data_IF_906330730050
#
_entry.id   IF_906330730050
#
_cell.length_a   1.000
_cell.length_b   1.000
_cell.length_c   1.000
_cell.angle_alpha   90.00
_cell.angle_beta   90.00
_cell.angle_gamma   90.00
#
_symmetry.space_group_name_H-M   'P 1'
#
loop_
_entity.id
_entity.type
_entity.pdbx_description
1 polymer ?
#
# COMPACT_ATOMS: atom_id res chain seq x y z
N UNK A 1 -2.42 30.29 33.80
CA UNK A 1 -1.00 29.82 33.23
C UNK A 1 -0.93 28.32 33.46
N UNK A 2 -0.83 27.32 31.96
CA UNK A 2 -0.81 26.32 31.72
C UNK A 2 -1.20 25.58 30.43
N UNK A 3 -0.33 25.53 29.51
CA UNK A 3 -0.30 25.25 28.14
C UNK A 3 -0.50 23.73 28.30
N UNK A 4 -1.22 23.03 27.39
CA UNK A 4 -0.94 21.68 26.69
C UNK A 4 -1.14 21.64 25.03
N UNK A 5 -0.35 21.75 24.51
CA UNK A 5 0.14 21.60 23.36
C UNK A 5 -0.46 20.33 22.99
N UNK A 6 -1.64 20.14 22.38
CA UNK A 6 -2.40 19.58 21.74
C UNK A 6 -0.96 18.93 20.58
N UNK A 7 -0.21 18.10 20.16
CA UNK A 7 0.21 17.60 19.48
C UNK A 7 -0.67 16.54 19.00
N UNK A 8 -1.74 17.41 18.02
CA UNK A 8 -2.87 17.04 17.04
C UNK A 8 -1.54 15.68 16.05
N UNK A 9 -1.56 14.45 16.73
CA UNK A 9 -0.81 13.72 15.27
C UNK A 9 -1.62 12.08 15.76
N UNK A 10 -2.87 12.11 15.62
CA UNK A 10 -3.72 11.16 14.63
C UNK A 10 -4.56 11.54 14.27
N UNK A 11 -3.71 12.00 12.18
CA UNK A 11 -4.65 12.42 11.12
C UNK A 11 -3.61 11.24 10.19
N UNK A 12 -3.96 9.62 9.87
CA UNK A 12 -4.24 8.21 9.35
C UNK A 12 -4.82 7.43 9.99
N UNK A 13 -6.23 7.21 10.59
CA UNK A 13 -6.89 6.83 12.23
C UNK A 13 -6.93 5.31 11.51
N UNK A 14 -7.40 4.89 10.60
CA UNK A 14 -8.12 3.52 9.96
C UNK A 14 -7.19 2.70 9.20
N UNK A 15 -5.55 3.17 9.51
CA UNK A 15 -4.55 1.60 8.86
C UNK A 15 -3.12 2.05 8.55
N UNK A 16 -2.59 0.78 8.36
CA UNK A 16 -0.87 1.06 7.46
C UNK A 16 -0.51 1.35 6.46
N UNK A 17 0.15 1.90 6.24
CA UNK A 17 0.95 1.90 5.07
C UNK A 17 1.77 1.20 4.71
N UNK A 18 1.56 0.18 3.52
CA UNK A 18 2.42 -0.85 3.02
C UNK A 18 3.53 -0.73 2.36
N UNK A 19 4.81 -0.49 2.78
CA UNK A 19 5.98 -0.08 2.29
C UNK A 19 6.69 -1.37 1.54
N UNK A 20 7.77 -0.28 1.05
CA UNK A 20 8.90 -1.63 0.30
C UNK A 20 9.89 -1.34 1.35
N UNK A 21 10.69 -2.77 0.96
CA UNK A 21 11.89 -2.83 1.56
C UNK A 21 13.07 -1.61 1.79
N UNK A 22 12.98 -1.10 0.56
CA UNK A 22 13.99 0.47 0.59
C UNK A 22 13.43 1.38 1.64
N UNK A 23 12.35 1.49 2.08
CA UNK A 23 11.81 2.53 3.31
C UNK A 23 11.68 2.04 4.46
N UNK A 24 12.21 2.56 5.69
CA UNK A 24 12.52 2.64 6.88
C UNK A 24 11.06 2.37 7.37
N UNK A 25 10.76 0.86 8.09
CA UNK A 25 9.68 0.86 9.00
C UNK A 25 9.17 1.88 9.98
N UNK A 26 8.54 2.20 10.35
CA UNK A 26 7.67 3.64 10.85
C UNK A 26 5.86 2.97 11.43
N UNK A 27 5.79 3.60 12.46
CA UNK A 27 4.46 3.27 12.90
C UNK A 27 3.09 3.55 12.27
N UNK A 28 3.33 4.10 10.57
CA UNK A 28 2.39 4.64 9.77
C UNK A 28 2.75 3.75 8.58
N UNK A 29 4.11 2.86 8.38
CA UNK A 29 4.51 2.14 7.54
C UNK A 29 5.23 0.93 7.52
N UNK A 30 4.57 -0.33 7.21
CA UNK A 30 4.84 -1.44 7.52
C UNK A 30 5.46 -2.02 6.26
N UNK A 31 7.05 -2.53 6.47
CA UNK A 31 7.61 -2.94 5.43
C UNK A 31 8.03 -4.11 5.98
N UNK A 32 8.25 -5.14 4.66
CA UNK A 32 8.56 -6.24 4.96
C UNK A 32 9.62 -7.07 5.85
N UNK A 33 9.84 -8.28 5.95
CA UNK A 33 10.97 -8.09 6.75
C UNK A 33 12.13 -9.13 5.97
N UNK A 34 13.30 -8.37 6.23
CA UNK A 34 14.51 -8.54 4.79
C UNK A 34 14.82 -9.94 5.21
N UNK A 35 14.87 -10.53 6.39
CA UNK A 35 15.38 -11.82 6.94
C UNK A 35 14.43 -12.69 7.94
N UNK A 36 13.18 -13.03 7.37
CA UNK A 36 12.18 -13.47 8.18
C UNK A 36 12.90 -14.95 8.63
N UNK A 37 12.55 -15.58 9.72
CA UNK A 37 13.58 -15.96 10.40
C UNK A 37 12.20 -17.54 11.09
N UNK A 38 11.17 -16.58 11.50
CA UNK A 38 9.80 -16.78 12.36
C UNK A 38 8.93 -17.80 11.21
N UNK A 39 7.59 -18.43 11.74
CA UNK A 39 7.04 -18.68 10.27
C UNK A 39 6.19 -17.66 10.10
N UNK A 40 5.38 -16.74 11.57
CA UNK A 40 4.48 -15.40 11.39
C UNK A 40 5.33 -14.58 10.29
N UNK A 41 6.43 -14.45 10.77
CA UNK A 41 7.16 -13.94 9.28
C UNK A 41 7.00 -13.90 8.54
N UNK A 42 7.36 -15.29 7.95
CA UNK A 42 7.20 -15.28 6.60
C UNK A 42 5.69 -14.94 6.30
N UNK A 43 4.69 -15.89 7.02
CA UNK A 43 3.58 -15.62 6.42
C UNK A 43 2.90 -13.87 6.11
N UNK A 44 3.40 -13.13 7.04
CA UNK A 44 3.36 -11.86 7.48
C UNK A 44 3.89 -11.26 5.91
N UNK A 45 5.11 -12.17 5.38
CA UNK A 45 5.70 -11.25 4.26
C UNK A 45 5.25 -11.78 3.23
N UNK A 46 4.39 -13.03 2.90
CA UNK A 46 3.76 -13.79 1.96
C UNK A 46 2.67 -12.92 1.99
N UNK A 47 1.57 -12.26 2.70
CA UNK A 47 0.28 -11.39 2.66
C UNK A 47 0.77 -9.92 2.47
N UNK A 48 2.11 -9.43 2.68
CA UNK A 48 2.33 -8.35 2.37
C UNK A 48 2.44 -8.09 1.05
N UNK A 49 3.42 -9.45 0.09
CA UNK A 49 3.80 -9.67 -1.17
C UNK A 49 2.15 -10.09 -1.75
N UNK A 50 1.23 -10.63 -1.24
CA UNK A 50 -0.34 -10.90 -1.96
C UNK A 50 -0.75 -9.47 -1.99
N UNK A 51 -1.11 -8.52 -1.03
CA UNK A 51 -1.52 -6.89 -1.19
C UNK A 51 -0.95 -6.00 -2.08
N UNK A 52 0.68 -6.26 -2.42
CA UNK A 52 1.19 -5.09 -2.92
C UNK A 52 1.16 -5.60 -4.12
N UNK A 53 0.93 -6.96 -4.55
CA UNK A 53 0.71 -7.79 -5.96
C UNK A 53 -0.63 -6.88 -6.77
N UNK A 54 -1.79 -6.48 -6.17
CA UNK A 54 -3.22 -5.46 -6.73
C UNK A 54 -2.33 -4.64 -7.24
N UNK A 55 -1.69 -3.48 -6.22
CA UNK A 55 -1.12 -2.28 -6.62
C UNK A 55 -0.30 -2.30 -7.89
N UNK A 56 0.88 -2.92 -7.59
CA UNK A 56 1.44 -3.28 -8.44
C UNK A 56 0.60 -3.88 -10.02
N UNK A 57 -0.24 -5.03 -10.39
CA UNK A 57 -0.69 -5.14 -11.16
C UNK A 57 -1.40 -4.07 -12.07
N UNK A 58 -2.33 -3.11 -11.09
CA UNK A 58 -2.99 -1.91 -11.49
C UNK A 58 -2.10 -1.27 -12.32
N UNK A 59 -0.70 -0.80 -11.81
CA UNK A 59 -0.21 -0.19 -12.38
C UNK A 59 0.45 -0.66 -13.68
N UNK A 60 0.95 -2.37 -13.82
CA UNK A 60 0.91 -2.62 -14.89
C UNK A 60 -0.15 -2.47 -15.92
N UNK A 61 -1.19 -2.53 -15.82
CA UNK A 61 -2.55 -2.46 -16.65
C UNK A 61 -2.28 -1.22 -17.23
N UNK A 62 -2.50 0.19 -16.09
CA UNK A 62 -2.66 1.53 -16.51
C UNK A 62 -1.56 1.67 -17.69
N UNK A 63 0.13 1.00 -17.38
CA UNK A 63 0.98 1.39 -18.52
C UNK A 63 0.78 1.24 -19.69
N UNK A 64 0.52 -0.14 -19.25
CA UNK A 64 0.36 -1.44 -21.06
C UNK A 64 -1.11 -0.23 -22.05
N UNK A 65 -2.03 0.20 -21.03
CA UNK A 65 -3.36 0.72 -21.61
C UNK A 65 -2.48 2.11 -22.19
N UNK A 66 -2.40 2.79 -21.21
CA UNK A 66 -1.58 3.94 -21.03
C UNK A 66 -0.12 4.39 -21.93
N UNK A 67 0.22 4.41 -23.03
CA UNK A 67 1.46 3.92 -23.56
C UNK A 67 2.83 5.38 -23.09
N UNK A 68 2.09 6.45 -22.86
CA UNK A 68 2.64 7.83 -22.16
C UNK A 68 2.93 7.31 -20.68
N UNK A 69 2.82 6.32 -20.28
CA UNK A 69 3.73 5.92 -18.65
C UNK A 69 4.50 4.52 -18.98
N UNK A 70 4.96 3.96 -20.40
CA UNK A 70 5.43 2.72 -20.40
C UNK A 70 6.95 3.26 -20.56
N UNK A 71 7.02 4.36 -20.63
CA UNK A 71 8.59 4.54 -21.46
C UNK A 71 9.27 5.81 -19.96
N UNK A 72 10.47 6.28 -19.89
CA UNK A 72 11.06 6.86 -18.54
C UNK A 72 10.67 8.88 -19.08
N UNK A 73 9.49 8.66 -17.88
CA UNK A 73 9.27 10.52 -17.92
C UNK A 73 9.85 11.20 -17.54
N UNK A 74 10.42 11.72 -18.63
CA UNK A 74 11.47 13.14 -18.68
C UNK A 74 10.71 14.41 -18.24
N UNK A 75 10.48 14.70 -17.28
CA UNK A 75 9.06 15.39 -17.03
C UNK A 75 9.38 15.57 -15.14
N UNK A 76 8.99 17.06 -14.46
CA UNK A 76 8.91 17.43 -13.58
C UNK A 76 8.17 16.62 -12.68
N UNK A 77 8.15 16.03 -11.49
CA UNK A 77 7.05 15.51 -10.62
C UNK A 77 5.95 15.92 -10.54
N UNK A 78 5.40 17.28 -10.50
CA UNK A 78 4.64 17.75 -10.86
C UNK A 78 3.32 17.18 -11.78
N UNK A 79 4.41 17.99 -12.89
CA UNK A 79 3.60 17.35 -14.32
C UNK A 79 3.05 15.84 -14.37
N UNK A 80 4.17 14.59 -13.92
CA UNK A 80 3.83 13.71 -13.98
C UNK A 80 2.70 12.89 -13.19
N UNK A 81 2.32 13.68 -12.21
CA UNK A 81 1.42 13.62 -10.93
C UNK A 81 -0.05 14.28 -11.71
N UNK A 82 0.09 15.15 -12.37
CA UNK A 82 -1.20 15.68 -13.40
C UNK A 82 -1.51 14.73 -14.66
N UNK A 83 -0.48 13.87 -15.22
CA UNK A 83 -0.73 13.31 -16.48
C UNK A 83 -0.93 11.67 -16.00
N UNK A 84 -0.60 11.44 -14.92
CA UNK A 84 -1.13 10.34 -13.74
C UNK A 84 -2.62 10.03 -13.93
N UNK A 85 -3.16 11.58 -13.15
CA UNK A 85 -4.42 11.38 -12.72
C UNK A 85 -5.18 11.21 -13.69
N UNK A 86 -4.84 12.33 -14.71
CA UNK A 86 -5.61 12.15 -15.88
C UNK A 86 -5.34 10.89 -16.99
N UNK A 87 -4.34 9.42 -16.89
CA UNK A 87 -4.60 8.28 -17.11
C UNK A 87 -5.57 7.67 -16.44
N UNK A 88 -5.59 7.82 -14.80
CA UNK A 88 -6.36 7.04 -13.91
C UNK A 88 -7.66 7.33 -14.76
N UNK A 89 -8.11 8.96 -14.99
CA UNK A 89 -9.59 8.80 -15.30
C UNK A 89 -9.91 8.40 -16.66
N UNK A 90 -9.27 8.60 -17.56
CA UNK A 90 -9.46 8.02 -18.95
C UNK A 90 -9.30 6.00 -18.76
N UNK A 91 -8.46 5.52 -17.81
CA UNK A 91 -8.91 4.10 -17.56
C UNK A 91 -10.16 4.30 -16.64
N UNK A 92 -10.73 4.57 -15.86
CA UNK A 92 -12.54 4.58 -15.65
C UNK A 92 -13.25 4.44 -16.11
N UNK A 93 -13.10 5.46 -17.06
CA UNK A 93 -14.16 5.71 -18.73
C UNK A 93 -13.72 4.63 -19.47
N UNK A 94 -12.97 4.35 -19.85
CA UNK A 94 -12.62 2.92 -20.29
C UNK A 94 -13.03 1.63 -19.94
N UNK A 95 -13.07 1.64 -18.54
CA UNK A 95 -13.90 0.64 -17.75
C UNK A 95 -15.10 0.49 -17.83
N UNK A 96 -15.78 2.01 -17.51
CA UNK A 96 -17.61 2.03 -17.89
C UNK A 96 -17.72 1.96 -19.28
N UNK A 97 -17.08 1.82 -20.04
CA UNK A 97 -17.54 1.83 -21.78
C UNK A 97 -17.31 -0.07 -22.11
N UNK A 98 -16.55 -0.63 -21.05
CA UNK A 98 -16.16 -2.03 -21.20
C UNK A 98 -15.25 -2.56 -22.25
N UNK A 99 -14.21 -1.83 -21.96
CA UNK A 99 -13.15 -1.39 -23.75
C UNK A 99 -12.04 -2.41 -22.96
N UNK A 100 -11.95 -3.26 -24.51
CA UNK A 100 -11.27 -4.54 -23.96
C UNK A 100 -9.93 -4.51 -22.80
N UNK A 101 -9.31 -5.07 -22.18
CA UNK A 101 -8.18 -5.31 -21.82
C UNK A 101 -7.23 -6.27 -22.44
N UNK A 102 -5.83 -5.73 -23.17
CA UNK A 102 -4.89 -7.03 -23.31
C UNK A 102 -4.50 -7.45 -22.22
N UNK A 103 -5.33 -8.74 -21.79
CA UNK A 103 -4.67 -10.13 -21.13
C UNK A 103 -5.31 -9.89 -19.89
N UNK A 104 -6.29 -10.37 -18.94
CA UNK A 104 -7.13 -10.11 -17.53
C UNK A 104 -6.88 -11.41 -16.82
N UNK A 105 -6.05 -11.86 -16.29
CA UNK A 105 -6.57 -12.96 -15.62
C UNK A 105 -7.01 -12.20 -14.32
N UNK A 106 -8.52 -12.13 -13.56
CA UNK A 106 -9.41 -12.35 -13.20
C UNK A 106 -8.80 -11.76 -11.46
N UNK A 107 -8.85 -10.63 -10.87
CA UNK A 107 -8.86 -10.36 -9.51
C UNK A 107 -9.70 -9.98 -8.75
N UNK A 108 -10.34 -10.82 -8.04
CA UNK A 108 -11.36 -10.71 -7.24
C UNK A 108 -10.60 -9.95 -6.66
N UNK A 109 -10.81 -8.89 -6.02
CA UNK A 109 -10.56 -7.99 -4.76
C UNK A 109 -11.99 -8.21 -3.85
N UNK A 110 -11.20 -9.03 -2.87
CA UNK A 110 -12.92 -9.19 -1.83
C UNK A 110 -12.46 -7.86 -0.98
N UNK A 111 -13.41 -7.40 -0.77
CA UNK A 111 -13.56 -6.18 0.24
C UNK A 111 -13.35 -6.98 1.94
N UNK A 112 -12.19 -6.56 2.04
CA UNK A 112 -11.94 -6.87 4.22
C UNK A 112 -12.97 -6.22 4.54
N UNK A 113 -13.23 -7.57 5.76
CA UNK A 113 -13.88 -6.76 6.81
C UNK A 113 -13.54 -5.92 7.46
N UNK A 114 -13.32 -4.68 8.38
CA UNK A 114 -12.74 -3.90 9.56
C UNK A 114 -11.92 -4.93 10.17
N UNK A 115 -10.74 -5.04 10.14
CA UNK A 115 -10.48 -5.72 11.76
C UNK A 115 -10.25 -4.73 12.76
N UNK A 116 -10.61 -5.04 13.91
CA UNK A 116 -10.27 -4.43 14.87
C UNK A 116 -9.01 -5.03 15.44
N UNK A 117 -7.71 -4.00 15.27
CA UNK A 117 -6.30 -4.15 15.45
C UNK A 117 -6.25 -4.05 17.18
N UNK A 118 -6.02 -5.06 17.56
CA UNK A 118 -5.56 -4.49 19.18
C UNK A 118 -4.72 -3.29 19.53
N UNK A 119 -5.11 -2.14 20.53
CA UNK A 119 -4.46 -1.31 21.04
C UNK A 119 -3.20 -1.56 21.41
N UNK A 120 -2.04 -1.35 20.63
CA UNK A 120 -0.70 -1.37 20.89
C UNK A 120 0.17 -0.73 21.76
N UNK A 121 0.52 -0.91 23.12
CA UNK A 121 0.34 -0.29 24.36
C UNK A 121 2.48 -0.01 24.56
N UNK A 122 2.86 -0.35 23.07
CA UNK A 122 4.64 -0.32 23.29
C UNK A 122 4.87 0.87 22.47
N UNK A 123 7.13 0.83 22.53
CA UNK A 123 7.20 1.74 21.92
C UNK A 123 6.99 2.17 20.79
N UNK A 124 6.54 3.49 20.34
CA UNK A 124 5.95 3.94 19.13
C UNK A 124 7.34 3.70 17.64
N UNK A 125 7.91 2.68 17.62
CA UNK A 125 8.96 2.46 16.67
C UNK A 125 7.69 1.16 16.26
N UNK A 126 8.18 1.29 13.98
CA UNK A 126 7.48 0.33 13.47
C UNK A 126 7.45 -0.67 13.30
N UNK A 127 8.92 -1.32 13.92
CA UNK A 127 9.44 -2.56 14.21
C UNK A 127 8.29 -3.58 14.62
N UNK A 128 8.35 -2.70 15.99
CA UNK A 128 7.43 -3.62 17.12
C UNK A 128 6.02 -3.33 16.90
N UNK A 129 6.04 -2.70 16.45
CA UNK A 129 4.44 -2.32 15.88
C UNK A 129 4.19 -3.75 14.86
N UNK A 130 4.90 -3.74 13.83
CA UNK A 130 4.66 -5.03 12.42
C UNK A 130 5.07 -6.42 13.70
N UNK A 131 6.01 -6.27 14.31
CA UNK A 131 6.29 -7.66 14.57
C UNK A 131 5.27 -8.19 15.91
N UNK A 132 3.97 -7.29 16.68
CA UNK A 132 3.05 -7.04 17.38
C UNK A 132 1.85 -7.81 16.22
N UNK A 133 1.93 -7.00 15.06
CA UNK A 133 0.54 -7.73 13.97
C UNK A 133 1.23 -8.84 13.62
N UNK A 134 2.51 -9.29 13.14
CA UNK A 134 2.62 -10.46 12.61
C UNK A 134 2.62 -11.53 13.25
N UNK A 135 3.06 -11.33 14.69
CA UNK A 135 2.86 -12.23 16.30
C UNK A 135 0.97 -12.48 15.82
N UNK A 136 0.17 -11.56 16.18
CA UNK A 136 -1.66 -11.46 16.55
C UNK A 136 -2.13 -12.22 14.80
N UNK A 137 -1.86 -11.89 14.44
CA UNK A 137 -2.60 -12.14 13.16
C UNK A 137 -1.96 -13.51 11.89
N UNK A 138 -0.66 -13.95 12.18
CA UNK A 138 -0.06 -14.74 10.93
C UNK A 138 0.95 -15.68 11.71
N UNK A 139 0.43 -16.23 13.18
CA UNK A 139 1.13 -17.16 13.57
C UNK A 139 0.31 -18.60 13.41
#
# INVERSE_FOLDING_TARGET
MSLPGDKQQRTFLDGLILGDSGYACRPFLMTPYLNPRERHQQRCNRAHSSTRFVIERAFGILKRRIHVLHSEVRMKPEKVCRVFGACAVLHNIALTRNEPLEDVCGVHVQQDQPVQVPNFEGEQDGRHIREHIARVFFN
#
